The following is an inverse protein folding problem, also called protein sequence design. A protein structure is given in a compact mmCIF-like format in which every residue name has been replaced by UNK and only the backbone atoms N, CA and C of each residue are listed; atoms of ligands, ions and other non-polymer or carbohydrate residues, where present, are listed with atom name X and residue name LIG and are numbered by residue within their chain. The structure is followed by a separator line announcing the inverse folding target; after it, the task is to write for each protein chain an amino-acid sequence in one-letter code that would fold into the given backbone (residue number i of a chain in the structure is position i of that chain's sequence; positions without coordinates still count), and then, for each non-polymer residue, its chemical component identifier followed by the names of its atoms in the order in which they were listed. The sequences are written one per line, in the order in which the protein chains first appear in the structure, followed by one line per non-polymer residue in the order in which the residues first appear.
data_IF_301801389573
#
_entry.id   IF_301801389573
#
_cell.length_a   1.000
_cell.length_b   1.000
_cell.length_c   1.000
_cell.angle_alpha   90.00
_cell.angle_beta   90.00
_cell.angle_gamma   90.00
#
_symmetry.space_group_name_H-M   'P 1'
#
loop_
_entity.id
_entity.type
_entity.pdbx_description
1 polymer ?
#
# COMPACT_ATOMS: atom_id res chain seq x y z
N UNK A 1 22.25 17.04 21.84
CA UNK A 1 21.23 16.85 21.91
C UNK A 1 21.50 16.47 20.40
N UNK A 2 21.04 15.34 20.07
CA UNK A 2 20.46 15.22 18.52
C UNK A 2 19.25 15.64 18.20
N UNK A 3 19.01 16.12 17.38
CA UNK A 3 17.48 16.76 17.18
C UNK A 3 16.98 15.44 16.51
N UNK A 4 16.42 14.58 17.01
CA UNK A 4 15.13 13.96 16.04
C UNK A 4 14.54 14.86 15.32
N UNK A 5 15.22 14.37 14.06
CA UNK A 5 14.43 15.08 12.89
C UNK A 5 13.37 14.23 12.34
N UNK A 6 12.33 14.48 13.13
CA UNK A 6 10.70 13.94 13.02
C UNK A 6 10.91 13.85 11.28
N UNK A 7 11.53 13.15 10.45
CA UNK A 7 11.44 12.89 8.97
C UNK A 7 9.79 12.81 8.88
N UNK A 8 8.82 13.44 8.66
CA UNK A 8 7.82 13.50 8.24
C UNK A 8 7.25 12.17 7.77
N UNK A 9 6.53 10.77 7.66
CA UNK A 9 6.15 10.05 7.15
C UNK A 9 6.11 10.42 5.38
N UNK A 10 6.83 9.77 4.34
CA UNK A 10 6.18 10.02 3.00
C UNK A 10 4.96 9.47 2.29
N UNK A 11 4.35 8.98 2.99
CA UNK A 11 3.49 8.66 2.88
C UNK A 11 1.76 8.92 3.58
N UNK A 12 0.78 9.14 3.45
CA UNK A 12 -0.44 9.63 3.97
C UNK A 12 -1.06 8.82 5.28
N UNK A 13 -0.61 9.57 6.94
CA UNK A 13 -0.69 8.87 7.79
C UNK A 13 -2.01 8.01 7.81
N UNK A 14 -3.30 9.41 7.32
CA UNK A 14 -4.11 8.70 7.80
C UNK A 14 -4.84 7.37 7.03
N UNK A 15 -4.41 7.61 5.72
CA UNK A 15 -4.36 5.86 4.42
C UNK A 15 -3.78 5.19 5.55
N UNK A 16 -2.89 4.85 5.83
CA UNK A 16 -2.03 4.39 6.72
C UNK A 16 -2.03 3.53 7.64
N UNK A 17 -2.98 4.58 8.35
CA UNK A 17 -3.53 4.15 9.67
C UNK A 17 -4.85 3.46 9.44
N UNK A 18 -5.52 3.71 8.28
CA UNK A 18 -6.97 3.05 8.06
C UNK A 18 -6.57 1.46 7.58
N UNK A 19 -5.23 1.96 6.27
CA UNK A 19 -5.25 0.14 5.89
C UNK A 19 -4.80 -1.13 6.92
N UNK A 20 -3.60 0.00 8.21
CA UNK A 20 -3.73 -1.05 9.15
C UNK A 20 -4.72 -1.73 9.88
N UNK A 21 -5.21 -1.01 10.28
CA UNK A 21 -6.83 -1.10 11.29
C UNK A 21 -7.85 -2.16 10.28
N UNK A 22 -7.65 -2.08 9.02
CA UNK A 22 -8.63 -2.91 8.47
C UNK A 22 -7.43 -4.32 7.81
N UNK A 23 -6.49 -4.05 7.88
CA UNK A 23 -5.36 -5.82 8.09
C UNK A 23 -5.96 -6.35 9.12
N UNK A 24 -5.61 -5.60 10.32
CA UNK A 24 -6.24 -5.78 11.89
C UNK A 24 -7.75 -6.59 11.95
N UNK A 25 -8.55 -6.10 11.23
CA UNK A 25 -9.63 -6.63 11.58
C UNK A 25 -9.92 -8.29 10.65
N UNK A 26 -9.72 -8.08 9.32
CA UNK A 26 -9.47 -8.81 8.77
C UNK A 26 -8.61 -10.12 8.66
N UNK A 27 -7.57 -9.39 9.63
CA UNK A 27 -6.60 -11.24 9.70
C UNK A 27 -5.78 -11.79 8.73
N UNK A 28 -5.72 -11.22 7.79
CA UNK A 28 -5.47 -11.48 6.19
C UNK A 28 -4.90 -10.41 5.64
N UNK A 29 -3.93 -10.73 4.74
CA UNK A 29 -3.26 -9.49 3.29
C UNK A 29 -4.54 -8.80 2.87
N UNK A 30 -3.94 -7.66 2.55
CA UNK A 30 -5.34 -7.09 1.26
C UNK A 30 -5.17 -7.54 0.37
N UNK A 31 -6.22 -7.76 -0.64
CA UNK A 31 -6.08 -8.01 -2.01
C UNK A 31 -6.32 -6.62 -2.50
N UNK A 32 -6.22 -6.68 -4.05
CA UNK A 32 -6.82 -5.19 -4.79
C UNK A 32 -8.47 -4.96 -4.82
N UNK A 33 -9.22 -6.50 -4.58
CA UNK A 33 -10.44 -6.13 -4.55
C UNK A 33 -11.07 -5.33 -2.79
N UNK A 34 -10.03 -5.92 -1.72
CA UNK A 34 -10.09 -5.11 -0.83
C UNK A 34 -9.73 -3.63 -0.43
N UNK A 35 -8.81 -2.72 -1.28
CA UNK A 35 -8.45 -1.76 -1.71
C UNK A 35 -9.47 -0.77 -3.05
N UNK A 36 -9.86 -1.74 -3.48
CA UNK A 36 -11.33 -1.11 -4.41
C UNK A 36 -12.21 -1.06 -3.37
N UNK A 37 -12.89 -1.69 -2.32
CA UNK A 37 -13.77 -1.58 -1.70
C UNK A 37 -14.00 -0.97 -0.80
N UNK A 38 -12.31 -0.50 0.05
CA UNK A 38 -12.23 0.87 1.02
C UNK A 38 -12.22 1.77 0.38
N UNK A 39 -11.49 2.06 -0.91
CA UNK A 39 -11.67 3.29 -1.63
C UNK A 39 -13.29 3.50 -1.81
N UNK A 40 -13.74 2.74 -2.57
CA UNK A 40 -15.45 2.65 -2.82
C UNK A 40 -16.21 3.34 -1.16
N UNK A 41 -16.01 2.56 0.06
CA UNK A 41 -16.36 3.00 1.39
C UNK A 41 -15.82 4.21 1.92
N UNK A 42 -14.77 4.51 1.70
CA UNK A 42 -14.09 5.93 2.13
C UNK A 42 -13.79 7.37 1.81
N UNK A 43 -14.79 6.99 0.25
CA UNK A 43 -15.00 7.77 -0.83
C UNK A 43 -13.47 8.29 -1.19
N UNK A 44 -12.53 7.54 -0.97
CA UNK A 44 -10.96 7.73 -1.15
C UNK A 44 -10.79 7.46 -2.83
N UNK A 45 -10.18 7.88 -3.65
CA UNK A 45 -9.41 6.60 -4.49
C UNK A 45 -8.52 5.87 -4.33
N UNK A 46 -8.39 4.96 -4.92
CA UNK A 46 -7.78 3.63 -5.37
C UNK A 46 -6.33 3.86 -5.23
N UNK A 47 -6.10 4.69 -6.43
CA UNK A 47 -4.81 5.19 -6.70
C UNK A 47 -3.98 6.07 -5.42
N UNK A 48 -4.75 6.56 -4.35
CA UNK A 48 -4.26 7.30 -3.58
C UNK A 48 -3.80 6.17 -2.47
N UNK A 49 -4.61 5.03 -2.47
CA UNK A 49 -4.41 3.86 -1.28
C UNK A 49 -3.40 3.25 -1.78
N UNK A 50 -2.88 3.04 -3.28
CA UNK A 50 -1.78 1.91 -3.58
C UNK A 50 -0.96 2.90 -3.89
N UNK A 51 -0.69 3.88 -4.14
CA UNK A 51 0.39 5.31 -4.08
C UNK A 51 1.07 4.53 -2.33
N UNK A 52 -0.14 4.93 -1.29
CA UNK A 52 0.60 5.04 0.38
C UNK A 52 0.59 3.64 0.48
N UNK A 53 0.55 2.87 0.00
CA UNK A 53 1.12 1.26 -0.34
C UNK A 53 2.40 0.71 -0.68
N UNK A 54 2.68 1.27 -1.74
CA UNK A 54 4.23 1.36 -2.59
C UNK A 54 4.87 2.45 -1.82
N UNK A 55 4.61 3.55 -1.33
CA UNK A 55 5.55 3.77 -0.51
C UNK A 55 6.21 3.23 0.88
N UNK A 56 4.84 2.96 1.57
CA UNK A 56 5.63 2.38 3.00
C UNK A 56 5.72 0.79 2.72
N UNK A 57 5.77 -0.06 1.24
CA UNK A 57 6.76 -0.91 0.86
C UNK A 57 8.06 -0.31 0.51
N UNK A 58 8.59 0.36 -0.52
CA UNK A 58 9.52 1.15 -0.68
C UNK A 58 10.12 1.07 0.37
N UNK A 59 9.60 1.56 1.50
CA UNK A 59 10.56 1.81 3.49
C UNK A 59 10.61 0.75 4.14
N UNK A 60 9.79 -0.19 3.74
CA UNK A 60 10.18 -1.63 4.37
C UNK A 60 9.01 -1.67 5.26
N UNK A 61 8.12 -0.84 5.60
CA UNK A 61 7.10 -0.75 6.55
C UNK A 61 5.93 -1.81 5.72
N UNK A 62 5.28 -2.36 4.80
CA UNK A 62 4.68 -3.13 4.16
C UNK A 62 5.22 -3.65 3.14
N UNK A 63 4.61 -4.85 2.42
CA UNK A 63 5.13 -5.62 1.58
C UNK A 63 3.74 -5.95 0.79
N UNK A 64 4.60 -6.33 -0.71
CA UNK A 64 3.71 -7.09 -1.92
C UNK A 64 4.05 -8.37 -1.54
N UNK A 65 3.03 -9.35 -1.93
CA UNK A 65 3.36 -11.18 -2.25
C UNK A 65 2.50 -11.15 -3.45
N UNK A 66 3.18 -11.70 -4.57
CA UNK A 66 2.03 -12.45 -5.45
C UNK A 66 1.23 -13.25 -5.29
N UNK A 67 0.70 -13.85 -6.18
CA UNK A 67 -0.80 -14.83 -6.01
C UNK A 67 0.33 -16.14 -5.91
N UNK A 68 1.35 -16.32 -5.64
CA UNK A 68 2.68 -17.65 -5.64
C UNK A 68 2.85 -18.07 -4.39
N UNK A 69 2.57 -16.09 -3.63
CA UNK A 69 3.33 -15.98 -2.01
C UNK A 69 4.63 -15.69 -2.47
N UNK A 70 4.96 -15.29 -3.33
CA UNK A 70 6.45 -14.53 -3.43
C UNK A 70 6.63 -13.30 -3.22
N UNK A 71 7.23 -12.79 -2.01
CA UNK A 71 7.24 -11.62 -2.00
C UNK A 71 8.12 -10.84 -2.95
N UNK A 72 7.52 -9.61 -3.68
CA UNK A 72 8.02 -8.96 -5.11
C UNK A 72 8.77 -7.56 -4.47
N UNK A 73 9.72 -7.22 -4.42
CA UNK A 73 10.27 -5.95 -4.56
C UNK A 73 9.57 -4.73 -5.09
N UNK A 74 8.81 -3.87 -4.26
CA UNK A 74 7.91 -2.86 -5.19
C UNK A 74 9.09 -1.59 -4.62
N UNK A 75 9.53 -1.11 -6.24
CA UNK A 75 10.41 -0.03 -6.04
C UNK A 75 9.81 1.38 -6.60
N UNK A 76 10.69 2.25 -6.50
CA UNK A 76 9.93 3.69 -6.96
C UNK A 76 10.05 3.78 -8.41
N UNK A 77 10.18 2.89 -9.44
CA UNK A 77 10.39 2.25 -10.91
C UNK A 77 9.16 2.19 -11.12
N UNK A 78 8.43 0.96 -10.08
CA UNK A 78 7.44 0.17 -10.09
C UNK A 78 5.64 1.43 -9.97
N UNK A 79 6.22 1.81 -8.91
CA UNK A 79 5.41 3.25 -8.99
C UNK A 79 5.49 4.18 -9.71
N UNK A 80 6.63 4.87 -10.53
CA UNK A 80 6.54 5.48 -11.91
C UNK A 80 6.08 4.75 -12.74
N UNK A 81 6.05 3.86 -12.94
CA UNK A 81 4.98 2.91 -14.05
C UNK A 81 3.75 3.06 -13.69
N UNK A 82 3.52 3.03 -12.48
CA UNK A 82 1.99 3.18 -12.25
C UNK A 82 1.15 4.97 -12.71
N UNK A 83 2.69 5.85 -12.51
CA UNK A 83 2.00 7.13 -12.60
C UNK A 83 2.20 7.34 -14.43
N UNK A 84 3.35 7.03 -14.93
CA UNK A 84 3.08 7.19 -16.36
C UNK A 84 2.15 6.30 -17.58
N UNK A 85 1.49 5.17 -16.45
CA UNK A 85 -0.13 5.21 -17.17
C UNK A 85 -1.26 6.44 -16.96
N UNK A 86 -0.76 7.90 -16.22
CA UNK A 86 -1.71 8.57 -15.61
C UNK A 86 -2.33 7.95 -14.29
N UNK A 87 -3.57 8.41 -14.45
CA UNK A 87 -4.23 8.05 -13.35
C UNK A 87 -5.02 6.60 -12.99
N UNK A 88 -4.67 5.67 -11.94
CA UNK A 88 -4.47 4.37 -11.86
C UNK A 88 -6.30 4.24 -11.83
N UNK A 89 -7.02 3.72 -12.93
CA UNK A 89 -7.92 3.36 -13.28
C UNK A 89 -8.47 1.86 -12.53
N UNK A 90 -9.89 1.73 -11.80
CA UNK A 90 -10.06 0.50 -11.73
C UNK A 90 -10.29 -0.77 -13.03
N UNK A 91 -9.73 -0.48 -14.00
CA UNK A 91 -9.14 -1.19 -15.03
C UNK A 91 -7.94 -1.59 -14.95
N UNK A 92 -7.31 -0.83 -14.57
CA UNK A 92 -5.62 -1.34 -14.57
C UNK A 92 -5.18 -1.85 -13.29
N UNK A 93 -6.48 -2.23 -12.52
CA UNK A 93 -6.04 -3.16 -11.44
C UNK A 93 -5.91 -4.67 -11.38
N UNK A 94 -6.71 -4.90 -12.64
CA UNK A 94 -6.94 -6.62 -12.88
C UNK A 94 -5.79 -7.43 -12.81
N UNK A 95 -5.23 -6.53 -13.32
CA UNK A 95 -3.35 -7.00 -13.50
C UNK A 95 -2.67 -7.35 -12.34
N UNK A 96 -3.16 -6.55 -10.92
CA UNK A 96 -2.81 -6.70 -9.92
C UNK A 96 -3.04 -7.83 -8.86
N UNK A 97 -3.05 -9.32 -8.97
CA UNK A 97 -3.21 -9.91 -8.09
C UNK A 97 -2.57 -10.71 -6.83
N UNK A 98 -1.92 -9.24 -6.53
CA UNK A 98 -1.21 -9.85 -5.29
C UNK A 98 -1.52 -9.02 -4.00
N UNK A 99 -0.73 -9.66 -3.00
CA UNK A 99 -1.74 -9.30 -1.33
C UNK A 99 -0.14 -8.57 -1.01
N UNK A 100 -1.20 -7.39 -0.02
CA UNK A 100 -0.78 -6.47 0.71
C UNK A 100 -0.29 -6.80 2.20
N UNK A 101 0.97 -7.31 3.21
CA UNK A 101 0.30 -6.98 4.31
C UNK A 101 1.61 -6.47 4.99
N UNK A 102 1.27 -5.63 6.30
CA UNK A 102 2.72 -5.21 7.29
C UNK A 102 3.72 -6.21 7.24
N UNK A 103 5.18 -5.45 7.24
CA UNK A 103 5.69 -6.39 7.57
C UNK A 103 6.04 -6.36 9.32
N UNK A 104 6.87 -7.39 9.45
CA UNK A 104 7.14 -7.63 11.41
C UNK A 104 7.68 -6.49 11.59
N UNK A 105 8.61 -5.76 11.36
CA UNK A 105 9.02 -4.26 12.08
C UNK A 105 7.68 -2.68 12.28
N UNK A 106 6.55 -3.11 11.12
CA UNK A 106 5.47 -2.02 11.30
C UNK A 106 4.74 -2.55 12.69
N UNK A 107 4.48 -3.74 12.35
CA UNK A 107 3.44 -4.23 13.51
C UNK A 107 3.77 -4.15 15.35
N UNK A 108 5.54 -4.80 15.47
CA UNK A 108 5.86 -4.17 16.93
C UNK A 108 5.93 -3.09 16.84
#
# INVERSE_FOLDING_TARGET
MISQMQVDPLWDEGISTFLLGEWQKKEQPLSIYDLQNFANTQAVRVGDLLETLYLMAIYGAWQYCDEEGKCLDVDADALDVLYAKGRICPDDLEDFGGLWSPTSDFVE
#
